data_IF_305957113115
#
_entry.id   IF_305957113115
#
_cell.length_a   1.000
_cell.length_b   1.000
_cell.length_c   1.000
_cell.angle_alpha   90.00
_cell.angle_beta   90.00
_cell.angle_gamma   90.00
#
_symmetry.space_group_name_H-M   'P 1'
#
loop_
_entity.id
_entity.type
_entity.pdbx_description
1 polymer ?
#
# COMPACT_ATOMS: atom_id res chain seq x y z
N UNK A 1 -22.46 14.67 -20.93
CA UNK A 1 -22.48 15.84 -20.49
C UNK A 1 -22.10 15.99 -18.95
N UNK A 2 -20.74 16.29 -18.86
CA UNK A 2 -20.14 16.36 -17.83
C UNK A 2 -20.46 17.50 -16.94
N UNK A 3 -20.69 17.33 -15.36
CA UNK A 3 -21.34 18.16 -14.81
C UNK A 3 -19.95 18.92 -14.60
N UNK A 4 -20.36 20.24 -14.57
CA UNK A 4 -18.82 21.36 -13.89
C UNK A 4 -18.56 20.94 -12.44
N UNK A 5 -18.87 19.99 -11.89
CA UNK A 5 -18.51 20.15 -10.39
C UNK A 5 -17.64 18.46 -10.36
N UNK A 6 -17.89 17.84 -11.59
CA UNK A 6 -17.16 16.59 -11.87
C UNK A 6 -15.51 16.95 -11.34
N UNK A 7 -14.59 15.82 -11.10
CA UNK A 7 -13.16 16.07 -11.11
C UNK A 7 -12.55 14.90 -11.60
N UNK A 8 -11.80 14.67 -12.72
CA UNK A 8 -10.78 13.98 -13.32
C UNK A 8 -9.69 13.83 -12.88
N UNK A 9 -9.12 12.45 -12.72
CA UNK A 9 -7.79 12.14 -12.60
C UNK A 9 -7.21 10.74 -13.12
N UNK A 10 -6.23 11.53 -13.73
CA UNK A 10 -5.40 10.53 -15.31
C UNK A 10 -4.51 9.90 -14.77
N UNK A 11 -4.15 9.02 -15.12
CA UNK A 11 -3.34 7.97 -14.69
C UNK A 11 -2.47 7.45 -13.11
N UNK A 12 -3.91 7.64 -12.56
CA UNK A 12 -3.71 6.93 -11.11
C UNK A 12 -3.21 5.85 -11.19
N UNK A 13 -2.15 5.60 -9.90
CA UNK A 13 -1.80 4.43 -10.25
C UNK A 13 -2.65 3.48 -9.19
N UNK A 14 -2.94 1.98 -9.75
CA UNK A 14 -3.37 0.87 -9.07
C UNK A 14 -2.72 -0.28 -8.81
N UNK A 15 -2.54 -0.78 -7.28
CA UNK A 15 -2.08 -2.21 -7.05
C UNK A 15 -3.10 -2.95 -6.08
N UNK A 16 -2.82 -4.18 -6.13
CA UNK A 16 -3.59 -5.23 -5.49
C UNK A 16 -3.67 -5.06 -3.71
N UNK A 17 -4.88 -5.03 -3.51
CA UNK A 17 -5.06 -4.99 -2.26
C UNK A 17 -4.43 -5.78 -1.37
N UNK A 18 -3.93 -5.27 0.24
CA UNK A 18 -2.67 -6.11 1.07
C UNK A 18 -3.98 -7.41 0.87
N UNK A 19 -3.02 -8.53 0.74
CA UNK A 19 -3.47 -9.86 1.78
C UNK A 19 -3.48 -10.27 2.88
N UNK A 20 -2.50 -9.11 3.74
CA UNK A 20 -2.47 -9.07 5.03
C UNK A 20 -1.98 -8.08 5.69
N UNK A 21 -2.50 -8.03 6.53
CA UNK A 21 -2.67 -6.15 7.60
C UNK A 21 -1.85 -6.91 8.79
N UNK A 22 -0.37 -6.49 9.02
CA UNK A 22 0.16 -6.47 10.53
C UNK A 22 -0.03 -5.13 11.25
N UNK A 23 -0.36 -5.16 12.51
CA UNK A 23 -0.73 -4.21 13.41
C UNK A 23 0.48 -4.05 13.90
N UNK A 24 1.45 -2.44 13.75
CA UNK A 24 2.41 -1.90 14.62
C UNK A 24 2.11 -1.65 15.59
N UNK A 25 3.32 -1.35 16.92
CA UNK A 25 3.65 -0.64 17.64
C UNK A 25 5.09 -0.60 17.85
N UNK A 26 5.06 0.51 18.65
CA UNK A 26 6.45 0.93 19.45
C UNK A 26 6.35 0.67 20.65
N UNK A 27 7.46 0.16 21.12
CA UNK A 27 7.45 -0.53 22.89
C UNK A 27 9.27 0.31 22.93
N UNK A 28 9.61 0.40 24.39
CA UNK A 28 10.38 0.76 25.00
C UNK A 28 10.92 -0.74 24.99
N UNK A 29 12.31 -0.77 25.21
CA UNK A 29 13.12 -2.19 25.31
C UNK A 29 14.24 -1.44 25.51
N UNK A 30 14.76 -1.50 26.70
CA UNK A 30 16.05 -0.97 27.35
C UNK A 30 16.64 -2.14 27.65
N UNK A 31 18.09 -1.61 27.29
CA UNK A 31 19.67 -2.51 27.28
C UNK A 31 19.55 -3.05 26.06
N UNK A 32 18.94 -2.77 25.12
CA UNK A 32 19.21 -2.96 23.53
C UNK A 32 20.10 -1.63 23.29
N UNK A 33 21.38 -1.81 21.95
CA UNK A 33 22.08 -0.99 22.04
C UNK A 33 20.83 0.27 21.16
N UNK A 34 21.29 1.46 21.32
CA UNK A 34 20.27 2.82 21.05
C UNK A 34 19.55 2.56 19.86
N UNK A 35 18.36 2.90 19.14
CA UNK A 35 17.20 3.61 20.40
C UNK A 35 16.43 2.22 20.61
N UNK A 36 15.88 3.60 22.27
CA UNK A 36 15.83 2.40 23.11
C UNK A 36 14.43 1.56 22.79
N UNK A 37 13.58 2.24 21.75
CA UNK A 37 12.41 1.82 21.25
C UNK A 37 12.88 1.12 19.90
N UNK A 38 11.57 0.06 20.05
CA UNK A 38 11.49 -1.38 18.67
C UNK A 38 10.00 -0.99 18.65
N UNK A 39 10.04 -1.80 16.95
CA UNK A 39 8.96 -2.16 16.68
C UNK A 39 8.16 -3.62 17.17
N UNK A 40 7.02 -3.80 17.47
CA UNK A 40 6.42 -4.77 17.50
C UNK A 40 5.64 -5.05 16.40
N UNK A 41 5.22 -6.21 15.74
CA UNK A 41 4.91 -6.51 14.94
C UNK A 41 3.73 -7.98 15.05
N UNK A 42 2.31 -7.46 15.56
CA UNK A 42 1.30 -7.96 15.67
C UNK A 42 1.29 -8.53 17.32
N UNK A 43 2.16 -7.42 18.07
CA UNK A 43 2.23 -8.15 19.31
C UNK A 43 3.79 -8.46 19.70
N UNK A 44 4.71 -8.70 18.58
CA UNK A 44 5.70 -9.34 18.85
C UNK A 44 6.89 -9.07 18.71
N UNK A 45 7.70 -8.67 19.95
CA UNK A 45 9.05 -7.55 19.49
C UNK A 45 10.30 -8.02 18.56
N UNK A 46 10.63 -6.82 17.47
CA UNK A 46 11.42 -7.51 16.92
C UNK A 46 11.49 -8.49 15.47
N UNK A 47 9.97 -8.81 15.34
CA UNK A 47 9.91 -10.03 15.07
C UNK A 47 10.01 -10.30 13.05
N UNK A 48 11.09 -10.96 12.83
CA UNK A 48 11.34 -11.37 11.64
C UNK A 48 10.12 -12.09 10.58
N UNK A 49 9.88 -11.45 9.89
CA UNK A 49 8.96 -11.60 8.62
C UNK A 49 9.27 -12.49 7.53
N UNK A 50 8.06 -13.37 7.51
CA UNK A 50 8.00 -14.05 6.07
C UNK A 50 7.17 -13.63 5.36
N UNK A 51 7.57 -13.32 3.88
CA UNK A 51 6.51 -12.39 2.79
C UNK A 51 6.67 -13.45 1.69
N UNK A 52 5.49 -13.32 0.76
CA UNK A 52 5.68 -14.26 -0.55
C UNK A 52 6.04 -12.63 -1.88
N UNK A 53 6.40 -13.12 -2.69
CA UNK A 53 6.76 -12.17 -3.67
C UNK A 53 5.29 -11.62 -4.28
N UNK A 54 4.92 -10.97 -5.32
CA UNK A 54 3.39 -10.62 -5.67
C UNK A 54 2.54 -10.13 -5.05
N UNK A 55 2.63 -10.17 -3.24
CA UNK A 55 1.64 -10.10 -2.87
C UNK A 55 1.95 -8.33 -1.90
N UNK A 56 0.98 -7.50 -1.92
CA UNK A 56 0.67 -6.48 -0.96
C UNK A 56 0.75 -6.65 0.30
N UNK A 57 1.30 -6.07 1.32
CA UNK A 57 0.94 -6.44 2.59
C UNK A 57 0.76 -4.64 3.59
N UNK A 58 0.09 -4.53 4.34
CA UNK A 58 -0.35 -3.41 5.42
C UNK A 58 0.21 -3.61 6.28
N UNK A 59 0.79 -2.53 6.58
CA UNK A 59 1.37 -1.94 8.45
C UNK A 59 0.78 -1.03 8.61
N UNK A 60 -0.35 -1.52 9.79
CA UNK A 60 -1.20 -0.53 10.21
C UNK A 60 -0.44 0.44 11.65
N UNK A 61 -0.21 1.52 11.18
CA UNK A 61 -0.20 2.34 12.45
C UNK A 61 0.04 2.77 12.78
N UNK A 62 -1.42 3.04 13.05
CA UNK A 62 -2.76 4.30 13.99
C UNK A 62 -2.73 3.95 15.40
N UNK A 63 -1.58 2.85 15.75
CA UNK A 63 -1.66 3.12 17.52
C UNK A 63 -0.35 4.34 17.80
N UNK A 64 -1.06 4.95 18.78
CA UNK A 64 -0.17 6.07 19.05
C UNK A 64 1.10 6.12 19.43
N UNK A 65 1.99 4.84 19.81
CA UNK A 65 3.08 4.80 19.95
C UNK A 65 3.77 4.88 18.57
N UNK A 66 3.41 4.74 17.41
CA UNK A 66 4.17 5.04 16.27
C UNK A 66 4.56 6.82 16.18
N UNK A 67 3.97 7.14 16.92
CA UNK A 67 4.56 8.76 16.66
C UNK A 67 5.50 8.82 16.52
N UNK A 68 6.00 9.86 15.37
CA UNK A 68 7.42 10.06 15.22
C UNK A 68 8.30 8.54 14.38
N UNK A 69 7.51 7.43 14.29
CA UNK A 69 8.28 6.40 13.93
C UNK A 69 7.51 5.83 12.37
N UNK A 70 7.60 6.70 11.35
CA UNK A 70 7.24 6.25 10.09
C UNK A 70 8.16 4.42 9.52
N UNK A 71 7.23 3.90 9.25
CA UNK A 71 7.82 2.42 9.05
C UNK A 71 7.84 2.30 7.61
N UNK A 72 8.26 1.81 7.15
CA UNK A 72 9.18 1.88 5.38
C UNK A 72 9.83 0.30 5.34
N UNK A 73 10.08 -0.20 4.04
CA UNK A 73 11.22 -1.50 4.09
C UNK A 73 12.20 -0.56 3.50
N UNK A 74 13.34 -1.39 3.83
CA UNK A 74 14.48 -0.66 3.50
C UNK A 74 15.48 -1.64 3.90
N UNK A 75 16.79 -1.12 3.88
CA UNK A 75 17.94 -2.35 4.60
C UNK A 75 18.66 -1.86 5.95
N UNK A 76 19.21 -2.15 6.76
CA UNK A 76 19.99 -1.92 8.06
C UNK A 76 21.05 -1.48 7.88
N UNK A 77 21.92 -2.62 6.74
CA UNK A 77 23.27 -2.41 6.31
C UNK A 77 23.76 -1.52 5.84
N UNK A 78 22.98 -0.04 4.67
CA UNK A 78 22.59 0.80 4.50
C UNK A 78 22.87 0.49 2.57
N UNK A 79 22.61 -0.95 2.86
CA UNK A 79 22.68 -0.89 1.35
C UNK A 79 21.55 -0.50 0.67
N UNK A 80 21.81 -0.40 -0.95
CA UNK A 80 20.44 -0.13 -1.19
C UNK A 80 19.34 -1.15 -1.72
N UNK A 81 18.41 -1.10 -1.00
CA UNK A 81 16.86 -1.99 -1.13
C UNK A 81 16.24 -1.61 -2.84
N UNK A 82 15.76 -3.30 -3.13
CA UNK A 82 15.41 -3.28 -4.33
C UNK A 82 14.33 -2.34 -4.81
N UNK A 83 14.24 -1.99 -6.37
CA UNK A 83 13.28 -0.49 -6.28
C UNK A 83 11.88 -1.23 -6.79
N UNK A 84 11.78 -2.89 -6.78
CA UNK A 84 10.80 -3.63 -7.13
C UNK A 84 9.87 -3.96 -5.12
N UNK A 85 10.59 -3.54 -4.37
CA UNK A 85 9.85 -3.44 -3.47
C UNK A 85 9.72 -1.97 -3.07
N UNK A 86 8.34 -1.55 -3.02
CA UNK A 86 7.39 -0.44 -3.10
C UNK A 86 6.59 -0.14 -1.81
N UNK A 87 7.41 0.92 -0.83
CA UNK A 87 6.39 1.25 0.57
C UNK A 87 5.88 2.44 0.06
N UNK A 88 4.15 2.42 -0.22
CA UNK A 88 3.42 3.56 0.28
C UNK A 88 2.94 4.07 1.09
N UNK A 89 2.97 4.99 2.18
CA UNK A 89 2.55 5.14 3.33
C UNK A 89 1.61 6.40 3.08
N UNK A 90 0.50 6.55 4.15
CA UNK A 90 -0.70 7.20 3.91
C UNK A 90 -0.73 7.24 5.77
N UNK A 91 -1.27 8.81 5.45
CA UNK A 91 -1.66 9.32 7.01
C UNK A 91 0.00 9.70 7.65
N UNK A 92 -0.58 10.24 9.13
CA UNK A 92 0.70 10.22 10.21
C UNK A 92 0.79 9.20 10.97
N UNK A 93 1.80 8.33 10.94
CA UNK A 93 1.96 7.21 11.76
C UNK A 93 1.42 7.75 13.78
N UNK A 94 1.04 7.03 14.09
CA UNK A 94 0.26 7.40 15.29
C UNK A 94 -0.99 7.97 15.45
N UNK A 95 -1.68 8.38 14.31
CA UNK A 95 -2.83 9.05 14.20
C UNK A 95 -4.06 7.52 13.29
N UNK A 96 -5.39 7.64 13.46
CA UNK A 96 -6.14 7.05 13.34
C UNK A 96 -6.13 6.51 12.13
N UNK A 97 -5.95 5.77 11.06
CA UNK A 97 -5.83 5.49 9.40
C UNK A 97 -4.80 5.56 8.95
N UNK A 98 -3.41 5.78 9.82
CA UNK A 98 -2.37 5.71 9.20
C UNK A 98 -1.42 4.73 9.16
N UNK A 99 -1.07 3.84 8.10
CA UNK A 99 -0.57 2.78 7.51
C UNK A 99 0.88 2.89 6.25
N UNK A 100 1.50 2.22 5.98
CA UNK A 100 2.16 1.63 5.18
C UNK A 100 2.10 0.15 4.18
N UNK A 101 1.78 0.70 2.72
CA UNK A 101 1.41 -0.60 1.94
C UNK A 101 2.72 -1.14 1.50
N UNK A 102 3.38 -2.54 1.19
CA UNK A 102 4.47 -2.31 1.12
C UNK A 102 4.16 -3.52 -0.11
N UNK A 103 4.58 -3.32 -1.15
CA UNK A 103 4.47 -4.27 -2.42
C UNK A 103 5.37 -4.72 -3.34
N UNK A 104 5.74 -6.25 -3.14
CA UNK A 104 6.90 -6.84 -3.32
C UNK A 104 6.45 -7.52 -4.61
N UNK A 105 6.80 -6.81 -5.51
CA UNK A 105 6.68 -6.90 -7.39
C UNK A 105 7.46 -8.63 -7.72
N UNK A 106 7.41 -9.09 -8.28
CA UNK A 106 7.83 -10.38 -8.55
C UNK A 106 9.21 -10.30 -8.89
N UNK A 107 10.44 -10.93 -8.52
CA UNK A 107 11.41 -11.29 -9.64
C UNK A 107 12.29 -10.18 -7.24
N UNK A 108 11.42 -10.14 -6.17
CA UNK A 108 12.20 -10.13 -5.26
C UNK A 108 12.17 -10.96 -4.31
N UNK A 109 11.99 -12.06 -4.70
CA UNK A 109 12.35 -13.49 -3.49
C UNK A 109 13.99 -12.97 -3.49
N UNK A 110 14.49 -14.00 -2.38
CA UNK A 110 15.65 -13.83 -2.05
C UNK A 110 16.56 -12.55 -2.19
N UNK A 111 15.75 -11.45 -1.54
CA UNK A 111 16.02 -10.10 -1.62
C UNK A 111 16.73 -9.85 -0.01
N UNK A 112 17.94 -8.71 0.03
CA UNK A 112 17.70 -8.92 1.50
C UNK A 112 16.86 -7.14 1.74
N UNK A 113 15.63 -7.80 2.97
CA UNK A 113 15.24 -6.54 2.86
C UNK A 113 14.62 -6.69 4.60
N UNK A 114 14.38 -5.92 5.40
CA UNK A 114 14.17 -5.23 6.80
C UNK A 114 12.81 -3.89 6.36
N UNK A 115 11.90 -4.46 7.88
CA UNK A 115 11.31 -3.19 7.82
C UNK A 115 11.87 -2.14 8.63
N UNK A 116 11.94 -0.96 8.58
CA UNK A 116 12.82 0.26 9.35
C UNK A 116 11.79 1.38 9.93
N UNK A 117 12.71 2.03 10.68
CA UNK A 117 12.21 3.46 11.15
C UNK A 117 13.10 3.94 9.60
N UNK A 118 12.06 5.24 9.45
CA UNK A 118 13.26 6.16 8.81
C UNK A 118 13.83 7.10 9.61
N UNK A 119 13.66 7.19 11.06
CA UNK A 119 13.82 8.63 11.98
C UNK A 119 14.89 7.53 12.63
N UNK A 120 14.76 6.45 12.99
CA UNK A 120 15.72 5.78 14.25
C UNK A 120 15.82 4.80 13.38
N UNK A 121 17.52 4.05 13.67
CA UNK A 121 18.33 2.93 13.51
C UNK A 121 17.70 1.68 14.59
N UNK A 122 17.80 0.60 13.91
CA UNK A 122 17.82 -0.80 14.87
C UNK A 122 16.47 -0.89 15.42
N UNK A 123 15.09 -0.27 14.75
CA UNK A 123 13.91 -0.31 15.36
C UNK A 123 13.31 -1.60 14.80
N UNK A 124 13.55 -2.14 13.64
CA UNK A 124 12.82 -3.39 13.06
C UNK A 124 13.49 -4.53 12.90
N UNK A 125 13.45 -5.28 11.74
CA UNK A 125 14.15 -6.77 11.98
C UNK A 125 13.85 -7.26 9.92
N UNK A 126 14.58 -8.23 10.17
CA UNK A 126 14.49 -9.01 8.76
C UNK A 126 13.58 -9.38 8.11
N UNK A 127 13.21 -9.23 6.83
CA UNK A 127 11.72 -9.70 6.08
C UNK A 127 12.58 -10.92 5.08
N UNK A 128 11.97 -12.10 4.64
CA UNK A 128 12.34 -12.78 4.25
C UNK A 128 11.41 -12.94 3.08
N UNK A 129 11.92 -13.03 1.98
CA UNK A 129 10.79 -13.08 0.53
C UNK A 129 10.94 -14.07 -0.25
N UNK A 130 9.77 -14.88 0.06
CA UNK A 130 9.50 -16.28 -0.48
C UNK A 130 9.15 -16.12 -2.29
N UNK A 131 10.04 -17.18 -2.76
CA UNK A 131 9.51 -17.09 -4.16
C UNK A 131 7.59 -17.21 -4.27
N UNK A 132 6.68 -16.54 -5.12
CA UNK A 132 5.06 -17.03 -5.17
C UNK A 132 5.12 -17.30 -6.49
N UNK A 133 3.71 -17.96 -6.62
CA UNK A 133 3.27 -18.37 -7.89
C UNK A 133 3.14 -17.62 -8.95
N UNK A 134 3.97 -17.72 -10.00
CA UNK A 134 4.11 -16.76 -10.86
C UNK A 134 2.39 -16.69 -11.67
N UNK A 135 2.15 -15.18 -11.68
CA UNK A 135 1.12 -15.37 -12.55
C UNK A 135 -0.38 -14.84 -11.44
N UNK A 136 0.15 -14.72 -10.33
CA UNK A 136 -0.96 -13.89 -9.53
C UNK A 136 -0.87 -12.49 -8.63
N UNK A 137 0.25 -11.50 -9.76
CA UNK A 137 0.55 -10.31 -9.50
C UNK A 137 0.72 -9.40 -10.59
N UNK A 138 -0.15 -7.97 -10.71
CA UNK A 138 -0.67 -6.94 -11.13
C UNK A 138 0.59 -6.25 -11.13
N UNK A 139 1.36 -5.67 -12.01
CA UNK A 139 1.59 -4.60 -11.81
C UNK A 139 1.70 -3.24 -13.03
N UNK A 140 1.84 -1.86 -12.74
CA UNK A 140 1.80 -1.18 -13.26
C UNK A 140 0.67 -0.79 -14.21
N UNK A 141 -0.69 -1.56 -13.36
CA UNK A 141 -1.97 -0.60 -13.83
C UNK A 141 -1.89 1.09 -13.56
N UNK A 142 -2.47 1.67 -14.39
CA UNK A 142 -2.83 2.71 -14.04
C UNK A 142 -4.40 3.47 -14.89
N UNK A 143 -5.55 4.06 -14.27
CA UNK A 143 -6.42 4.34 -14.06
C UNK A 143 -6.98 5.81 -14.51
N UNK A 144 -7.89 5.83 -15.10
CA UNK A 144 -8.02 7.38 -15.44
C UNK A 144 -9.55 7.11 -14.52
N UNK A 145 -10.13 8.18 -13.46
CA UNK A 145 -11.29 8.57 -12.96
C UNK A 145 -11.85 9.70 -12.72
N UNK A 146 -13.18 9.36 -12.98
CA UNK A 146 -14.24 10.19 -12.54
C UNK A 146 -14.79 10.15 -11.60
N UNK A 147 -14.34 11.19 -10.64
CA UNK A 147 -15.53 12.20 -9.46
C UNK A 147 -16.51 12.74 -9.37
N UNK A 148 -17.85 12.45 -9.62
CA UNK A 148 -18.73 13.25 -9.41
C UNK A 148 -19.10 14.19 -8.42
N UNK A 149 -19.49 14.97 -8.47
CA UNK A 149 -20.05 16.35 -7.74
C UNK A 149 -20.35 15.93 -6.24
N UNK A 150 -20.11 15.53 -5.05
CA UNK A 150 -20.82 14.85 -3.96
C UNK A 150 -19.25 14.07 -3.75
N UNK A 151 -18.36 13.40 -4.64
CA UNK A 151 -17.37 12.18 -3.76
C UNK A 151 -17.72 10.85 -4.33
N UNK A 152 -18.79 10.92 -5.12
CA UNK A 152 -18.71 9.34 -5.61
C UNK A 152 -17.99 9.24 -7.43
N UNK A 153 -17.24 8.01 -7.29
CA UNK A 153 -16.23 7.49 -8.63
C UNK A 153 -17.59 7.29 -9.49
N UNK A 154 -17.85 7.85 -10.64
CA UNK A 154 -18.86 8.15 -11.31
C UNK A 154 -18.21 7.22 -12.89
N UNK A 155 -16.99 7.25 -13.29
CA UNK A 155 -16.37 6.37 -13.85
C UNK A 155 -15.33 6.19 -13.90
N UNK A 156 -14.50 4.48 -14.32
CA UNK A 156 -13.19 4.25 -14.16
C UNK A 156 -12.75 3.47 -15.63
N UNK A 157 -11.79 3.92 -15.94
CA UNK A 157 -10.75 3.79 -17.30
C UNK A 157 -10.05 2.93 -16.91
N UNK A 158 -9.28 1.97 -17.84
CA UNK A 158 -7.96 1.93 -17.90
C UNK A 158 -7.10 2.38 -18.40
N UNK A 159 -5.75 3.40 -17.93
CA UNK A 159 -5.33 4.20 -18.81
C UNK A 159 -3.62 3.59 -19.15
N UNK A 160 -3.05 2.72 -18.31
CA UNK A 160 -2.40 1.26 -18.81
C UNK A 160 -3.32 0.13 -17.95
N UNK A 161 -2.71 -0.77 -18.45
CA UNK A 161 -3.35 -2.11 -18.02
C UNK A 161 -2.55 -2.45 -17.54
N UNK A 162 -1.50 -2.41 -17.40
CA UNK A 162 -0.55 -3.27 -16.95
C UNK A 162 -0.32 -4.39 -16.94
N UNK A 163 0.47 -5.23 -16.80
CA UNK A 163 0.69 -7.02 -16.67
C UNK A 163 0.46 -7.95 -15.55
N UNK A 164 0.32 -9.34 -15.60
CA UNK A 164 -0.02 -10.36 -14.91
C UNK A 164 -1.37 -9.62 -14.25
N UNK A 165 -2.40 -9.03 -14.49
CA UNK A 165 -3.28 -8.97 -14.03
C UNK A 165 -4.27 -9.98 -14.45
N UNK A 166 -5.37 -10.61 -13.37
CA UNK A 166 -6.57 -11.64 -13.78
C UNK A 166 -7.36 -10.68 -13.64
N UNK A 167 -9.34 -12.01 -14.34
CA UNK A 167 -10.21 -11.16 -13.71
C UNK A 167 -10.19 -12.27 -12.38
N UNK A 168 -10.93 -11.46 -11.44
CA UNK A 168 -11.48 -11.42 -10.33
C UNK A 168 -10.05 -10.94 -9.26
N UNK A 169 -9.20 -10.47 -9.64
CA UNK A 169 -7.98 -9.62 -9.13
C UNK A 169 -8.53 -8.21 -8.35
N UNK A 170 -8.43 -7.66 -7.22
CA UNK A 170 -8.91 -6.39 -6.35
C UNK A 170 -7.98 -5.71 -6.56
N UNK A 171 -8.10 -4.42 -6.93
CA UNK A 171 -7.11 -3.44 -6.70
C UNK A 171 -7.44 -2.76 -5.88
N UNK A 172 -6.29 -1.43 -5.71
CA UNK A 172 -7.09 -0.05 -4.99
C UNK A 172 -6.20 0.73 -5.49
N UNK A 173 -6.98 2.38 -5.01
CA UNK A 173 -6.21 3.17 -5.85
C UNK A 173 -6.50 4.39 -4.28
N UNK A 174 -5.45 4.53 -3.95
CA UNK A 174 -5.39 5.53 -2.66
C UNK A 174 -6.00 7.10 -2.79
N UNK A 175 -6.26 7.53 -2.21
CA UNK A 175 -7.19 9.08 -1.50
C UNK A 175 -6.19 9.88 -2.09
N UNK A 176 -4.56 9.72 -1.51
CA UNK A 176 -3.96 10.64 -2.14
C UNK A 176 -3.46 10.76 -3.52
N UNK A 177 -3.91 9.59 -4.69
CA UNK A 177 -4.15 9.14 -6.52
C UNK A 177 -5.19 10.22 -6.62
N UNK A 178 -6.29 10.46 -6.13
CA UNK A 178 -7.37 11.23 -5.93
C UNK A 178 -7.65 12.20 -5.20
N UNK A 179 -6.61 13.35 -4.86
CA UNK A 179 -6.21 14.36 -4.76
C UNK A 179 -6.27 14.96 -2.92
N UNK A 180 -6.31 13.67 -1.97
CA UNK A 180 -5.78 13.62 -0.98
C UNK A 180 -6.81 14.58 -0.13
N UNK A 181 -8.41 14.31 -0.39
CA UNK A 181 -9.36 15.46 0.08
C UNK A 181 -10.21 14.83 0.95
N UNK A 182 -9.53 13.92 1.99
CA UNK A 182 -9.90 13.03 2.90
C UNK A 182 -10.87 11.51 2.95
N UNK A 183 -10.73 11.45 1.51
CA UNK A 183 -11.86 9.93 1.04
C UNK A 183 -10.58 8.90 2.06
N UNK A 184 -11.61 7.54 1.50
CA UNK A 184 -10.12 6.64 1.75
C UNK A 184 -9.82 5.88 0.48
N UNK A 185 -9.88 6.38 -0.56
CA UNK A 185 -9.30 5.54 -1.81
C UNK A 185 -10.26 4.74 -2.24
N UNK A 186 -10.37 3.70 -3.09
CA UNK A 186 -11.46 3.03 -4.08
C UNK A 186 -10.97 1.35 -3.93
N UNK A 187 -11.59 0.38 -3.94
CA UNK A 187 -11.71 -1.08 -4.44
C UNK A 187 -12.22 -1.27 -5.13
N UNK A 188 -11.69 -1.71 -6.40
CA UNK A 188 -12.39 -2.25 -7.28
C UNK A 188 -11.99 -3.59 -8.02
N UNK A 189 -12.82 -4.42 -8.61
CA UNK A 189 -12.44 -5.68 -8.82
C UNK A 189 -12.53 -5.89 -10.40
N UNK A 190 -11.14 -6.15 -11.20
CA UNK A 190 -11.16 -6.64 -12.50
C UNK A 190 -12.26 -7.17 -12.99
N UNK A 191 -13.01 -7.39 -13.90
CA UNK A 191 -14.03 -8.56 -14.45
C UNK A 191 -13.72 -8.31 -15.73
N UNK A 192 -12.93 -7.49 -16.92
CA UNK A 192 -12.59 -8.30 -18.04
C UNK A 192 -10.93 -8.70 -17.95
N UNK A 193 -10.56 -9.57 -19.04
CA UNK A 193 -9.67 -10.25 -19.17
C UNK A 193 -9.33 -10.64 -20.59
N UNK A 194 -9.49 -9.79 -21.36
CA UNK A 194 -9.29 -9.75 -22.97
C UNK A 194 -7.96 -8.73 -23.22
N UNK A 195 -6.91 -8.98 -23.20
CA UNK A 195 -5.47 -8.17 -23.44
C UNK A 195 -5.68 -6.52 -22.90
N UNK A 196 -7.31 -6.30 -22.76
CA UNK A 196 -7.75 -5.03 -22.20
C UNK A 196 -8.52 -4.64 -20.98
N UNK A 197 -7.72 -4.51 -20.29
CA UNK A 197 -8.72 -4.13 -19.03
C UNK A 197 -9.78 -3.00 -19.54
N UNK A 198 -10.87 -2.87 -19.57
CA UNK A 198 -11.58 -2.29 -20.23
C UNK A 198 -12.87 -1.29 -19.21
N UNK A 199 -12.88 -2.53 -17.55
CA UNK A 199 -13.76 -1.71 -17.07
C UNK A 199 -13.29 -2.41 -14.95
N UNK A 200 -13.50 -1.14 -14.48
CA UNK A 200 -13.77 -1.97 -12.98
C UNK A 200 -15.10 -1.64 -12.45
N UNK A 201 -15.44 -2.79 -11.71
CA UNK A 201 -17.07 -2.83 -11.44
C UNK A 201 -16.41 -3.61 -9.74
N UNK A 202 -17.72 -3.22 -9.12
CA UNK A 202 -18.32 -3.73 -7.55
C UNK A 202 -16.83 -2.46 -7.18
N UNK A 203 -16.93 -1.29 -7.30
CA UNK A 203 -16.40 0.01 -6.43
C UNK A 203 -16.85 -0.45 -5.12
N UNK A 204 -16.12 -0.50 -4.03
CA UNK A 204 -16.21 0.04 -3.02
C UNK A 204 -15.67 1.24 -2.26
N UNK A 205 -16.75 1.81 -2.12
CA UNK A 205 -16.30 3.46 -1.39
C UNK A 205 -16.17 2.83 0.23
N UNK A 206 -14.95 2.69 0.77
CA UNK A 206 -14.88 2.67 2.37
C UNK A 206 -14.25 3.65 2.67
N UNK A 207 -15.34 4.70 3.40
CA UNK A 207 -14.97 6.01 3.71
C UNK A 207 -15.83 6.74 3.21
N UNK A 208 -16.47 8.15 3.80
CA UNK A 208 -17.46 8.80 3.23
C UNK A 208 -17.11 9.52 2.23
N UNK A 209 -17.79 10.42 1.56
CA UNK A 209 -17.54 11.12 0.02
C UNK A 209 -16.58 11.94 -0.30
N UNK A 210 -15.82 11.65 -1.19
CA UNK A 210 -14.92 12.60 -1.46
C UNK A 210 -15.17 14.14 -1.72
N UNK A 211 -14.31 14.89 -0.81
CA UNK A 211 -14.51 16.59 -1.27
C UNK A 211 -14.33 16.66 -2.61
N UNK A 212 -14.82 17.06 -3.70
CA UNK A 212 -14.76 18.21 -4.66
C UNK A 212 -14.07 19.29 -4.46
N UNK A 213 -12.74 19.82 -4.96
CA UNK A 213 -11.80 20.76 -4.58
C UNK A 213 -12.17 21.92 -5.70
#
# INVERSE_FOLDING_TARGET
>A
IRDSEDSEYTGVTAYNVPTQTFTVAVISNPGTPPPDNVYTINGSTQSALTVVEGNTYRFDQSDSSNSGHPLIMGREDGGVLNTDIVSVSVGTPGTAGAFTDVIFRPGTAGETANYICTQHPNMGAAVTINTGTAGNYGSGLSLDIVVRGGGFVEEVESNNQGENYKVGDTVQVLDSGLGGQGGSGFVGELTSNTTVITSVTNISLEGGPYQVG
#
